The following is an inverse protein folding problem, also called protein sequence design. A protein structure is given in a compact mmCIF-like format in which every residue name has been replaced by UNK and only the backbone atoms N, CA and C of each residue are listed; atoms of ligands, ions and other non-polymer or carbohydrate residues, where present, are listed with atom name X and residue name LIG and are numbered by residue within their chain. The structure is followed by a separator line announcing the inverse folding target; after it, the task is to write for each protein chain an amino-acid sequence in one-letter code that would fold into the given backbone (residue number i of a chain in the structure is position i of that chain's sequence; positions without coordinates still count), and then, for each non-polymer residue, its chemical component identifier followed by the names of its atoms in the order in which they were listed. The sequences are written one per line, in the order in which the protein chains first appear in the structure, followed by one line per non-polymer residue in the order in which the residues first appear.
data_IF_368752847117
#
_entry.id   IF_368752847117
#
_cell.length_a   1.000
_cell.length_b   1.000
_cell.length_c   1.000
_cell.angle_alpha   90.00
_cell.angle_beta   90.00
_cell.angle_gamma   90.00
#
_symmetry.space_group_name_H-M   'P 1'
#
loop_
_entity.id
_entity.type
_entity.pdbx_description
1 polymer ?
#
# COMPACT_ATOMS: atom_id res chain seq x y z
N UNK A 1 -31.66 -73.31 -42.66
CA UNK A 1 -30.43 -73.76 -42.44
C UNK A 1 -29.66 -71.85 -42.10
N UNK A 2 -30.17 -71.20 -40.99
CA UNK A 2 -30.32 -69.97 -40.13
C UNK A 2 -28.68 -69.19 -39.70
N UNK A 3 -28.31 -68.50 -40.48
CA UNK A 3 -27.67 -67.55 -39.90
C UNK A 3 -27.74 -66.67 -39.71
N UNK A 4 -27.49 -66.25 -37.99
CA UNK A 4 -27.85 -65.51 -37.41
C UNK A 4 -26.57 -64.39 -36.86
N UNK A 5 -26.59 -62.58 -37.63
CA UNK A 5 -24.98 -62.51 -37.64
C UNK A 5 -25.34 -61.20 -36.41
N UNK A 6 -24.91 -61.04 -35.58
CA UNK A 6 -24.59 -60.42 -33.93
C UNK A 6 -23.68 -59.29 -34.68
N UNK A 7 -24.48 -58.34 -34.75
CA UNK A 7 -23.86 -56.95 -35.01
C UNK A 7 -23.66 -56.19 -33.55
N UNK A 8 -22.50 -56.29 -32.93
CA UNK A 8 -21.73 -55.65 -31.59
C UNK A 8 -21.79 -54.09 -32.21
N UNK A 9 -22.64 -53.62 -31.45
CA UNK A 9 -22.09 -51.66 -31.62
C UNK A 9 -21.63 -51.27 -30.71
N UNK A 10 -19.74 -51.29 -30.61
CA UNK A 10 -19.12 -50.33 -29.44
C UNK A 10 -19.57 -49.16 -29.17
N UNK A 11 -20.33 -48.49 -28.17
CA UNK A 11 -20.18 -47.21 -28.21
C UNK A 11 -19.00 -46.78 -27.47
N UNK A 12 -18.22 -45.83 -28.40
CA UNK A 12 -17.15 -45.01 -27.73
C UNK A 12 -17.51 -44.10 -27.06
N UNK A 13 -17.69 -44.24 -25.56
CA UNK A 13 -17.61 -42.92 -24.79
C UNK A 13 -16.71 -42.12 -24.87
N UNK A 14 -16.17 -41.11 -25.23
CA UNK A 14 -15.30 -39.79 -25.49
C UNK A 14 -15.86 -39.13 -24.27
N UNK A 15 -15.46 -39.24 -22.79
CA UNK A 15 -15.50 -38.51 -22.07
C UNK A 15 -14.64 -37.14 -22.16
N UNK A 16 -15.14 -36.08 -22.52
CA UNK A 16 -14.53 -34.78 -22.45
C UNK A 16 -14.47 -34.18 -20.97
N UNK A 17 -12.87 -34.16 -20.98
CA UNK A 17 -12.69 -33.59 -19.65
C UNK A 17 -12.31 -32.23 -19.76
N UNK A 18 -13.58 -31.48 -19.85
CA UNK A 18 -13.37 -30.20 -19.71
C UNK A 18 -12.47 -29.80 -18.26
N UNK A 19 -10.92 -29.51 -18.78
CA UNK A 19 -10.10 -29.11 -17.66
C UNK A 19 -10.44 -27.52 -17.54
N UNK A 20 -11.56 -26.98 -16.05
CA UNK A 20 -11.14 -26.00 -15.66
C UNK A 20 -10.14 -25.24 -15.19
N UNK A 21 -9.24 -24.80 -16.52
CA UNK A 21 -8.06 -23.87 -15.97
C UNK A 21 -8.96 -22.91 -15.38
N UNK A 22 -8.76 -22.70 -14.16
CA UNK A 22 -8.90 -21.34 -13.25
C UNK A 22 -7.95 -20.66 -13.44
N UNK A 23 -8.10 -19.55 -14.58
CA UNK A 23 -7.53 -18.70 -14.68
C UNK A 23 -7.51 -17.40 -13.86
N UNK A 24 -6.04 -18.09 -12.97
CA UNK A 24 -5.77 -16.65 -12.19
C UNK A 24 -6.06 -15.18 -12.73
N UNK A 25 -6.66 -14.79 -12.21
CA UNK A 25 -7.01 -12.95 -12.93
C UNK A 25 -6.31 -12.63 -12.25
N UNK A 26 -5.16 -11.71 -13.19
CA UNK A 26 -4.46 -10.97 -13.36
C UNK A 26 -4.72 -10.65 -12.03
N UNK A 27 -3.93 -10.43 -10.75
CA UNK A 27 -3.89 -9.35 -9.77
C UNK A 27 -3.44 -8.03 -10.31
N UNK A 28 -4.49 -6.99 -10.34
CA UNK A 28 -4.05 -5.74 -11.23
C UNK A 28 -3.31 -4.59 -9.91
N UNK A 29 -2.31 -4.21 -10.12
CA UNK A 29 -1.63 -3.64 -9.08
C UNK A 29 -2.53 -1.97 -9.40
N UNK A 30 -2.90 -2.07 -8.63
CA UNK A 30 -3.97 -0.80 -8.44
C UNK A 30 -2.51 0.53 -7.61
N UNK A 31 -3.67 1.75 -8.21
CA UNK A 31 -2.81 2.88 -8.38
C UNK A 31 -3.37 3.35 -6.47
N UNK A 32 -4.43 2.94 -5.96
CA UNK A 32 -4.59 3.09 -4.80
C UNK A 32 -5.54 1.76 -3.94
N UNK A 33 -5.52 1.42 -2.41
CA UNK A 33 -6.44 0.85 -1.78
C UNK A 33 -7.47 1.52 -0.66
N UNK A 34 -8.70 0.76 -1.34
CA UNK A 34 -10.01 1.43 -0.23
C UNK A 34 -10.36 0.04 0.35
N UNK A 35 -10.83 0.23 1.42
CA UNK A 35 -11.33 -0.86 2.50
C UNK A 35 -12.70 -1.27 1.96
N UNK A 36 -13.34 -0.04 1.48
CA UNK A 36 -14.84 0.00 1.42
C UNK A 36 -14.79 0.64 -0.34
N UNK A 37 -15.61 -0.20 -1.30
CA UNK A 37 -16.35 0.35 -2.61
C UNK A 37 -15.06 1.13 -3.53
N UNK A 38 -15.12 1.89 -4.19
CA UNK A 38 -14.05 1.99 -5.16
C UNK A 38 -13.49 3.35 -5.14
N UNK A 39 -11.81 3.79 -5.19
CA UNK A 39 -11.27 5.22 -4.90
C UNK A 39 -12.12 6.05 -6.08
N UNK A 40 -12.54 7.52 -5.42
CA UNK A 40 -12.38 8.11 -5.49
C UNK A 40 -11.57 9.05 -6.65
N UNK A 41 -10.78 8.58 -6.95
CA UNK A 41 -9.56 9.43 -7.56
C UNK A 41 -8.89 9.02 -8.56
N UNK A 42 -9.43 8.68 -9.87
CA UNK A 42 -9.05 7.69 -10.85
C UNK A 42 -7.41 7.39 -10.86
N UNK A 43 -6.81 6.69 -11.77
CA UNK A 43 -5.37 6.33 -11.95
C UNK A 43 -4.95 7.61 -12.61
N UNK A 44 -3.91 7.95 -12.40
CA UNK A 44 -3.19 9.30 -12.93
C UNK A 44 -3.67 10.15 -12.82
N UNK A 45 -4.68 10.66 -11.54
CA UNK A 45 -5.12 12.37 -11.39
C UNK A 45 -3.70 12.51 -10.84
N UNK A 46 -3.63 13.82 -11.27
CA UNK A 46 -2.84 14.81 -10.26
C UNK A 46 -2.36 15.63 -9.49
N UNK A 47 -4.13 15.45 -8.56
CA UNK A 47 -3.73 16.11 -7.27
C UNK A 47 -5.28 16.28 -6.78
N UNK A 48 -5.54 16.10 -5.44
CA UNK A 48 -6.72 15.92 -4.79
C UNK A 48 -7.96 17.12 -5.39
N UNK A 49 -8.93 17.35 -4.80
CA UNK A 49 -9.91 18.04 -5.66
C UNK A 49 -9.49 19.05 -4.59
N UNK A 50 -9.38 19.10 -3.16
CA UNK A 50 -9.27 20.05 -2.48
C UNK A 50 -7.61 21.19 -1.99
N UNK A 51 -6.89 20.39 -2.98
CA UNK A 51 -5.44 21.61 -3.60
C UNK A 51 -5.48 22.32 -4.82
N UNK A 52 -5.42 23.39 -4.71
CA UNK A 52 -5.35 24.29 -5.15
C UNK A 52 -3.83 24.67 -6.23
N UNK A 53 -3.81 23.66 -7.37
CA UNK A 53 -2.37 23.53 -8.45
C UNK A 53 -2.12 24.41 -8.67
N UNK A 54 -2.06 25.65 -8.57
CA UNK A 54 -2.21 27.39 -9.17
C UNK A 54 -1.73 27.91 -7.67
N UNK A 55 -1.83 27.77 -6.51
CA UNK A 55 -0.98 27.98 -5.60
C UNK A 55 0.38 28.67 -5.28
N UNK A 56 0.97 29.73 -5.26
CA UNK A 56 2.02 30.63 -4.79
C UNK A 56 2.80 29.10 -4.49
N UNK A 57 4.25 28.78 -4.29
CA UNK A 57 5.37 27.91 -4.07
C UNK A 57 5.54 28.79 -3.02
N UNK A 58 6.50 28.42 -2.15
CA UNK A 58 6.68 29.08 -0.60
C UNK A 58 6.27 30.02 0.07
N UNK A 59 6.97 30.40 0.72
CA UNK A 59 6.55 31.64 1.87
C UNK A 59 6.71 30.69 3.14
N UNK A 60 6.34 31.44 4.54
CA UNK A 60 6.88 30.86 5.90
C UNK A 60 5.29 30.57 6.60
N UNK A 61 5.52 29.25 7.03
CA UNK A 61 4.58 28.65 7.69
C UNK A 61 4.47 28.39 9.11
N UNK A 62 4.19 29.36 9.82
CA UNK A 62 4.45 29.27 11.75
C UNK A 62 3.46 28.36 11.94
N UNK A 63 3.74 27.43 12.51
CA UNK A 63 2.95 26.34 13.30
C UNK A 63 2.99 26.60 15.05
N UNK A 64 1.69 26.34 15.46
CA UNK A 64 2.01 26.31 17.07
C UNK A 64 1.81 24.88 17.29
N UNK A 65 3.00 24.02 18.14
CA UNK A 65 2.44 22.64 18.84
C UNK A 65 1.35 22.74 19.71
N UNK A 66 0.70 21.95 19.27
CA UNK A 66 -0.28 21.21 20.06
C UNK A 66 0.25 20.24 21.07
N UNK A 67 0.99 19.85 21.11
CA UNK A 67 1.52 19.59 22.31
C UNK A 67 1.87 20.10 23.72
N UNK A 68 1.91 19.85 24.80
CA UNK A 68 2.50 20.72 25.67
C UNK A 68 3.57 20.46 26.12
N UNK A 69 4.47 20.43 25.28
CA UNK A 69 6.20 20.11 25.35
C UNK A 69 6.74 20.94 25.17
N UNK A 70 7.48 22.20 26.07
CA UNK A 70 8.31 22.97 26.21
C UNK A 70 9.58 22.67 25.45
N UNK A 71 10.30 21.65 25.06
CA UNK A 71 11.22 21.36 24.37
C UNK A 71 11.34 20.39 23.70
N UNK A 72 12.51 20.36 22.70
CA UNK A 72 12.70 18.88 21.81
C UNK A 72 13.71 18.31 22.02
N UNK A 73 14.33 17.13 22.23
CA UNK A 73 15.80 16.82 22.14
C UNK A 73 16.02 15.27 21.68
N UNK A 74 15.41 15.34 20.22
CA UNK A 74 15.33 14.18 19.32
C UNK A 74 14.70 14.64 18.19
N UNK A 75 15.11 14.26 16.37
CA UNK A 75 14.30 14.35 15.86
C UNK A 75 14.06 13.19 15.30
N UNK A 76 14.11 11.72 15.82
CA UNK A 76 13.41 10.78 15.41
C UNK A 76 12.02 10.53 16.49
N UNK A 77 10.72 10.74 15.37
CA UNK A 77 9.13 10.79 16.06
C UNK A 77 9.13 9.50 16.64
N UNK A 78 9.33 8.47 16.16
CA UNK A 78 9.18 6.93 16.61
C UNK A 78 9.49 5.83 17.57
N UNK A 79 10.49 7.11 18.18
CA UNK A 79 11.06 6.21 20.10
C UNK A 79 10.73 7.03 20.91
N UNK A 80 10.56 6.13 21.99
CA UNK A 80 9.72 6.07 23.26
C UNK A 80 11.17 7.19 23.91
N UNK A 81 11.84 7.62 24.09
CA UNK A 81 12.82 8.16 25.13
C UNK A 81 12.92 9.75 24.07
N UNK A 82 12.66 10.88 24.75
CA UNK A 82 12.82 12.05 24.46
C UNK A 82 11.42 12.44 23.62
N UNK A 83 11.51 14.14 23.26
CA UNK A 83 10.15 14.66 22.85
C UNK A 83 10.81 15.00 21.06
N UNK A 84 10.16 14.81 20.16
CA UNK A 84 10.28 15.27 19.01
C UNK A 84 9.36 16.70 18.78
N UNK A 85 9.96 17.47 17.88
CA UNK A 85 8.84 18.54 17.16
C UNK A 85 7.82 18.26 17.05
N UNK A 86 6.86 19.10 16.79
CA UNK A 86 5.73 18.87 16.63
C UNK A 86 5.48 18.72 14.79
N UNK A 87 4.86 18.11 14.46
CA UNK A 87 4.21 17.95 13.01
C UNK A 87 5.68 16.91 12.48
N UNK A 88 7.02 16.98 12.95
CA UNK A 88 7.73 16.62 12.45
C UNK A 88 7.76 15.41 11.82
N UNK A 89 6.75 14.08 11.83
CA UNK A 89 6.75 12.78 10.98
C UNK A 89 5.88 13.28 10.03
N UNK A 90 4.80 14.32 9.88
CA UNK A 90 4.24 14.80 8.66
C UNK A 90 4.95 15.48 7.72
N UNK A 91 5.83 16.39 8.00
CA UNK A 91 6.73 17.12 7.23
C UNK A 91 8.22 16.73 6.76
N UNK A 92 8.55 15.89 7.51
CA UNK A 92 9.74 14.78 6.94
C UNK A 92 9.87 14.15 6.42
N UNK A 93 9.08 12.71 6.86
CA UNK A 93 8.80 11.27 6.43
C UNK A 93 7.19 11.14 5.50
N UNK A 94 7.90 10.38 4.50
CA UNK A 94 6.89 10.07 3.79
C UNK A 94 6.20 8.43 3.80
N UNK A 95 4.95 8.16 3.55
CA UNK A 95 4.76 6.91 3.77
C UNK A 95 4.46 6.20 2.25
N UNK A 96 4.35 5.02 2.38
CA UNK A 96 4.24 4.42 1.17
C UNK A 96 2.56 4.70 0.08
N UNK A 97 1.73 4.69 1.20
CA UNK A 97 0.57 5.53 0.65
C UNK A 97 0.07 6.65 1.89
N UNK A 98 -0.59 7.52 0.85
CA UNK A 98 -1.23 8.66 1.24
C UNK A 98 -2.80 8.80 1.77
N UNK A 99 -3.64 9.09 2.32
CA UNK A 99 -5.16 9.38 2.31
C UNK A 99 -5.57 10.30 2.06
N UNK A 100 -6.63 10.67 1.38
CA UNK A 100 -7.32 11.66 0.77
C UNK A 100 -7.99 12.25 2.38
N UNK A 101 -8.02 13.96 2.59
CA UNK A 101 -8.85 14.30 3.32
C UNK A 101 -10.42 14.30 2.94
N UNK A 102 -11.00 13.94 1.99
CA UNK A 102 -12.59 14.13 1.42
C UNK A 102 -12.78 12.68 1.35
N UNK A 103 -11.97 11.84 1.42
CA UNK A 103 -12.80 10.26 1.57
C UNK A 103 -11.87 9.23 2.57
N UNK A 104 -13.34 8.21 3.04
CA UNK A 104 -12.52 7.76 3.99
C UNK A 104 -11.74 6.19 3.86
N UNK A 105 -10.85 5.70 4.34
CA UNK A 105 -10.52 4.81 4.55
C UNK A 105 -9.79 4.12 3.36
N UNK A 106 -9.44 4.97 2.47
CA UNK A 106 -8.81 4.70 1.05
C UNK A 106 -7.08 5.78 0.95
N UNK A 107 -6.11 4.12 0.56
CA UNK A 107 -4.84 5.38 0.67
C UNK A 107 -4.07 5.27 -1.00
N UNK A 108 -3.96 6.39 -1.47
CA UNK A 108 -3.65 6.53 -2.63
C UNK A 108 -1.85 6.49 -2.65
N UNK A 109 -1.05 6.12 -3.63
CA UNK A 109 0.00 5.44 -4.08
C UNK A 109 0.64 7.09 -3.47
N UNK A 110 2.20 7.24 -2.82
CA UNK A 110 2.72 7.89 -2.46
C UNK A 110 3.96 7.92 -2.87
N UNK A 111 5.42 7.08 -2.08
CA UNK A 111 6.42 6.40 -2.19
C UNK A 111 6.37 5.28 -3.46
N UNK A 112 5.11 4.40 -2.84
CA UNK A 112 4.52 3.48 -3.91
C UNK A 112 3.52 3.47 -5.15
N UNK A 113 3.93 3.62 -6.49
CA UNK A 113 3.37 3.98 -7.38
C UNK A 113 1.87 2.96 -7.46
N UNK A 114 2.35 1.65 -7.32
CA UNK A 114 0.97 0.70 -7.04
C UNK A 114 1.15 -0.06 -5.31
N UNK A 115 0.12 -0.39 -5.12
CA UNK A 115 0.07 -1.34 -4.42
C UNK A 115 -1.29 -2.84 -4.90
N UNK A 116 -0.81 -4.17 -4.27
CA UNK A 116 -1.27 -4.84 -5.01
C UNK A 116 -1.88 -5.60 -3.46
N UNK A 117 -2.81 -5.86 -3.27
CA UNK A 117 -3.27 -6.52 -1.58
C UNK A 117 -3.51 -8.34 -2.50
N UNK A 118 -3.27 -9.35 -1.88
CA UNK A 118 -3.74 -10.81 -1.93
C UNK A 118 -5.23 -10.81 -1.38
N UNK A 119 -5.54 -11.83 -2.60
CA UNK A 119 -7.11 -12.09 -2.51
C UNK A 119 -7.53 -12.31 -0.75
N UNK A 120 -6.94 -12.80 0.15
CA UNK A 120 -6.89 -13.52 1.38
C UNK A 120 -6.64 -12.33 2.34
N UNK A 121 -6.20 -10.87 2.08
CA UNK A 121 -6.15 -10.15 2.85
C UNK A 121 -4.73 -10.29 3.60
N UNK A 122 -3.90 -11.71 3.34
CA UNK A 122 -2.82 -11.72 4.36
C UNK A 122 -1.45 -11.72 3.68
N UNK A 123 -1.72 -10.73 2.85
CA UNK A 123 -0.16 -9.73 1.76
C UNK A 123 -0.60 -9.06 0.99
N UNK A 124 0.54 -7.90 0.98
CA UNK A 124 0.38 -6.77 0.16
C UNK A 124 1.85 -6.59 -0.30
N UNK A 125 1.88 -6.14 -1.87
CA UNK A 125 3.03 -6.13 -2.43
C UNK A 125 2.76 -4.25 -2.85
N UNK A 126 3.93 -3.76 -2.26
CA UNK A 126 3.73 -2.50 -3.63
C UNK A 126 5.05 -2.10 -4.12
N UNK A 127 4.91 -1.72 -5.03
CA UNK A 127 5.96 -0.97 -6.03
C UNK A 127 6.16 -0.03 -5.93
N UNK A 128 7.92 0.58 -5.75
CA UNK A 128 8.37 1.64 -5.20
C UNK A 128 8.06 2.66 -6.41
N UNK A 129 8.59 3.90 -6.56
CA UNK A 129 8.37 4.87 -7.68
C UNK A 129 10.01 4.86 -7.80
N UNK A 130 10.20 4.83 -9.38
CA UNK A 130 11.87 4.79 -9.33
C UNK A 130 12.63 5.99 -9.21
N UNK A 131 11.46 7.16 -9.31
CA UNK A 131 11.81 8.68 -8.79
C UNK A 131 12.10 9.46 -7.45
N UNK A 132 11.43 8.18 -6.58
CA UNK A 132 11.55 8.27 -4.98
C UNK A 132 13.15 8.32 -4.78
N UNK A 133 13.26 9.41 -3.63
CA UNK A 133 14.92 9.72 -3.21
C UNK A 133 14.46 10.27 -1.90
N UNK A 134 15.53 9.87 -1.35
CA UNK A 134 15.87 10.79 0.09
C UNK A 134 16.44 11.87 -0.30
N UNK A 135 16.43 13.06 1.01
CA UNK A 135 16.48 14.26 1.00
C UNK A 135 18.06 14.65 0.72
N UNK A 136 19.46 13.00 0.69
CA UNK A 136 20.58 13.62 0.08
C UNK A 136 20.58 13.16 -1.52
N UNK A 137 19.61 13.12 -2.12
CA UNK A 137 19.69 12.25 -3.45
C UNK A 137 19.52 11.15 -3.34
N UNK A 138 20.17 10.24 -2.49
CA UNK A 138 19.58 8.70 -2.87
C UNK A 138 18.40 7.74 -3.12
N UNK A 139 18.29 6.89 -3.67
CA UNK A 139 17.25 6.35 -4.41
C UNK A 139 16.80 5.73 -3.08
N UNK A 140 15.20 5.99 -2.51
CA UNK A 140 14.46 4.85 -1.75
C UNK A 140 14.00 3.20 -2.12
N UNK A 141 14.73 2.54 -1.78
CA UNK A 141 14.51 1.11 -1.96
C UNK A 141 13.78 -0.13 -1.05
N UNK A 142 13.81 -1.02 -1.62
CA UNK A 142 12.40 -1.88 -0.44
C UNK A 142 13.01 -2.31 0.66
N UNK A 143 14.36 -2.28 0.54
CA UNK A 143 15.36 -2.42 1.96
C UNK A 143 15.25 -1.65 2.93
N UNK A 144 15.19 -0.22 2.43
CA UNK A 144 14.82 0.93 3.34
C UNK A 144 13.01 0.44 4.34
N UNK A 145 12.59 0.62 3.21
CA UNK A 145 11.21 -0.29 3.43
C UNK A 145 10.75 -1.21 4.80
N UNK A 146 11.61 -1.99 4.47
CA UNK A 146 11.86 -3.19 5.02
C UNK A 146 12.41 -3.23 6.44
N UNK A 147 13.76 -2.15 6.51
CA UNK A 147 14.45 -1.62 7.50
C UNK A 147 13.42 -0.81 8.16
N UNK A 148 12.38 0.20 8.04
CA UNK A 148 11.72 0.67 8.57
C UNK A 148 10.69 0.28 9.43
N UNK A 149 9.97 -1.02 8.94
CA UNK A 149 9.14 -1.76 9.58
C UNK A 149 10.16 -2.80 10.69
N UNK A 150 10.99 -3.25 10.61
CA UNK A 150 11.88 -3.83 11.54
C UNK A 150 11.98 -3.29 12.50
N UNK A 151 12.18 -1.65 12.54
CA UNK A 151 12.73 -0.99 13.61
C UNK A 151 11.46 -0.53 13.90
N UNK A 152 10.30 -0.38 13.65
CA UNK A 152 9.36 0.17 14.39
C UNK A 152 8.59 -0.84 14.95
N UNK A 153 8.25 -2.34 14.78
CA UNK A 153 8.45 -3.65 15.41
C UNK A 153 9.38 -3.57 16.85
N UNK A 154 10.57 -2.81 16.58
CA UNK A 154 11.79 -2.87 17.97
C UNK A 154 11.83 -2.30 18.96
N UNK A 155 12.86 -3.62 19.56
CA UNK A 155 12.72 -2.80 21.26
C UNK A 155 12.48 -0.78 21.57
N UNK A 156 12.89 -0.49 20.68
CA UNK A 156 12.84 0.84 21.15
C UNK A 156 11.85 1.72 20.70
N UNK A 157 10.67 1.17 19.68
CA UNK A 157 9.59 2.10 19.14
C UNK A 157 8.73 1.88 20.41
N UNK A 158 7.92 2.77 20.24
CA UNK A 158 6.59 3.07 21.34
C UNK A 158 5.82 1.91 21.05
N UNK A 159 5.71 1.53 22.22
CA UNK A 159 3.97 0.21 22.25
C UNK A 159 3.17 0.32 20.99
N UNK A 160 2.50 1.41 20.96
CA UNK A 160 1.46 1.53 19.97
C UNK A 160 1.64 1.32 18.43
N UNK A 161 3.42 1.19 17.74
CA UNK A 161 3.57 0.77 16.67
C UNK A 161 3.69 -0.91 16.73
N UNK A 162 4.02 -1.24 17.82
CA UNK A 162 4.06 -2.91 18.26
C UNK A 162 3.14 -3.74 17.84
N UNK A 163 2.18 -2.75 18.68
CA UNK A 163 0.64 -3.17 18.30
C UNK A 163 -0.33 -3.38 17.33
N UNK A 164 -0.05 -2.26 16.92
CA UNK A 164 -0.66 -1.90 14.80
C UNK A 164 0.24 -2.72 14.14
N UNK A 165 1.45 -3.46 14.16
CA UNK A 165 2.33 -3.66 13.03
C UNK A 165 2.57 -5.71 13.42
N UNK A 166 2.31 -5.99 14.51
CA UNK A 166 2.80 -7.58 14.90
C UNK A 166 1.57 -8.52 14.60
N UNK A 167 0.08 -8.02 14.45
CA UNK A 167 -0.94 -9.10 14.32
C UNK A 167 -0.65 -9.72 12.79
#
# INVERSE_FOLDING_TARGET
MNVVQNCRMRFWLTFLLAGCVGGAAPAWAAHAYALWGEPKYPAGFDHFAYVNPAAPKGGELRLVSNLRVSTFDKYNPFTIKGNAPAYLSSLMFDSLLVGAQDETATGYGLLAEDVDVAADGLSATFRLRPEARFHNGKPVLAQDVKHSFDTLIGPFTSPAYKTLLAE
#
